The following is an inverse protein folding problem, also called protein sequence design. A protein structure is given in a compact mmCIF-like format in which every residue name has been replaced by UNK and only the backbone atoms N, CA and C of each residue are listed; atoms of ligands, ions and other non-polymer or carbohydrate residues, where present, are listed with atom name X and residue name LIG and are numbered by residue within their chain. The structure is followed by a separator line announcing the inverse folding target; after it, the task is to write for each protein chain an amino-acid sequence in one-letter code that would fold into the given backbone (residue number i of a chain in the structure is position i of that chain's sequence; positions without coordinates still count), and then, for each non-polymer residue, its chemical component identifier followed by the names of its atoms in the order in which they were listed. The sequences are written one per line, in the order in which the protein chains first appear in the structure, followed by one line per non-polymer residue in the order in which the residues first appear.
data_IF_661722309938
#
_entry.id   IF_661722309938
#
_cell.length_a   1.000
_cell.length_b   1.000
_cell.length_c   1.000
_cell.angle_alpha   90.00
_cell.angle_beta   90.00
_cell.angle_gamma   90.00
#
_symmetry.space_group_name_H-M   'P 1'
#
loop_
_entity.id
_entity.type
_entity.pdbx_description
1 polymer ?
#
# COMPACT_ATOMS: atom_id res chain seq x y z
N UNK A 1 -18.24 -22.03 16.29
CA UNK A 1 -17.95 -21.23 15.22
C UNK A 1 -16.58 -19.81 15.85
N UNK A 2 -15.56 -20.68 15.80
CA UNK A 2 -14.19 -19.93 16.71
C UNK A 2 -14.50 -18.23 15.97
N UNK A 3 -14.64 -17.27 16.38
CA UNK A 3 -14.90 -15.84 15.81
C UNK A 3 -12.87 -15.50 15.05
N UNK A 4 -13.14 -15.83 13.62
CA UNK A 4 -12.07 -15.24 13.22
C UNK A 4 -11.43 -13.49 13.53
N UNK A 5 -10.10 -13.31 13.78
CA UNK A 5 -9.91 -12.75 13.89
C UNK A 5 -9.21 -11.30 13.41
N UNK A 6 -9.70 -10.02 12.32
CA UNK A 6 -9.18 -9.48 11.74
C UNK A 6 -7.99 -8.65 11.97
N UNK A 7 -7.45 -8.10 11.21
CA UNK A 7 -6.76 -7.05 11.21
C UNK A 7 -6.24 -6.13 9.48
N UNK A 8 -6.65 -4.62 9.87
CA UNK A 8 -6.21 -3.60 8.36
C UNK A 8 -5.09 -3.31 8.94
N UNK A 9 -4.20 -3.50 8.19
CA UNK A 9 -2.85 -2.53 8.16
C UNK A 9 -2.73 -1.44 7.36
N UNK A 10 -1.95 -0.46 7.36
CA UNK A 10 -1.89 0.92 6.62
C UNK A 10 0.08 0.21 6.00
N UNK A 11 -0.40 0.22 4.47
CA UNK A 11 0.80 -0.12 4.05
C UNK A 11 2.05 0.89 4.68
N UNK A 12 1.87 2.04 4.23
CA UNK A 12 2.58 3.25 4.40
C UNK A 12 2.84 3.61 5.76
N UNK A 13 4.10 3.53 6.71
CA UNK A 13 4.29 3.84 7.72
C UNK A 13 4.21 2.36 8.55
N UNK A 14 3.57 1.67 8.41
CA UNK A 14 3.94 -0.28 9.04
C UNK A 14 4.50 -0.91 8.28
N UNK A 15 4.43 -1.18 6.90
CA UNK A 15 4.87 -2.55 5.72
C UNK A 15 6.41 -1.74 5.15
N UNK A 16 5.94 -0.40 5.19
CA UNK A 16 6.84 0.30 3.66
C UNK A 16 6.68 1.84 4.02
N UNK A 17 7.64 2.46 2.96
CA UNK A 17 6.88 3.94 3.06
C UNK A 17 6.80 3.73 1.70
N UNK A 18 5.87 4.15 0.65
CA UNK A 18 6.14 4.15 -0.99
C UNK A 18 6.26 5.60 -1.33
N UNK A 19 6.03 6.75 -0.21
CA UNK A 19 6.16 8.29 -1.04
C UNK A 19 7.34 8.57 -1.50
N UNK A 20 8.30 8.44 -1.13
CA UNK A 20 9.92 8.80 -2.04
C UNK A 20 9.43 7.93 -3.18
N UNK A 21 9.11 7.03 -3.88
CA UNK A 21 9.31 6.19 -4.52
C UNK A 21 8.06 6.70 -5.90
N UNK A 22 6.82 7.12 -5.17
CA UNK A 22 5.52 8.24 -5.66
C UNK A 22 6.43 9.26 -6.46
N UNK A 23 7.29 10.04 -5.61
CA UNK A 23 7.21 11.44 -6.20
C UNK A 23 8.85 11.18 -7.10
N UNK A 24 9.70 10.39 -6.92
CA UNK A 24 10.46 10.03 -8.42
C UNK A 24 9.80 9.44 -9.30
N UNK A 25 8.76 9.06 -9.22
CA UNK A 25 8.10 8.63 -10.55
C UNK A 25 7.55 9.79 -11.18
N UNK A 26 6.69 10.41 -10.26
CA UNK A 26 5.88 11.87 -10.62
C UNK A 26 6.71 13.02 -11.69
N UNK A 27 8.40 13.13 -10.80
CA UNK A 27 9.10 14.01 -11.31
C UNK A 27 9.53 13.60 -12.81
N UNK A 28 9.81 11.97 -12.87
CA UNK A 28 10.60 11.49 -14.30
C UNK A 28 9.37 11.28 -15.24
N UNK A 29 8.32 11.08 -14.79
CA UNK A 29 7.38 11.05 -15.81
C UNK A 29 6.59 11.78 -16.56
N UNK A 30 6.27 13.19 -15.45
CA UNK A 30 5.54 14.23 -16.06
C UNK A 30 6.12 14.50 -17.66
N UNK A 31 7.41 14.51 -17.80
CA UNK A 31 7.32 15.02 -19.16
C UNK A 31 6.72 13.98 -20.11
N UNK A 32 6.99 12.45 -20.30
CA UNK A 32 6.20 11.57 -20.84
C UNK A 32 4.83 11.15 -20.87
N UNK A 33 4.39 11.60 -19.93
CA UNK A 33 3.24 11.30 -19.87
C UNK A 33 2.31 12.36 -19.86
N UNK A 34 2.73 13.84 -19.81
CA UNK A 34 2.21 15.05 -20.26
C UNK A 34 1.68 15.98 -19.10
N UNK A 35 2.02 15.45 -18.18
CA UNK A 35 1.73 16.41 -16.74
C UNK A 35 2.82 16.96 -15.91
N UNK A 36 2.40 18.19 -15.10
CA UNK A 36 3.22 18.80 -14.62
C UNK A 36 3.36 18.47 -12.91
N UNK A 37 4.22 17.83 -12.42
CA UNK A 37 4.32 17.14 -11.53
C UNK A 37 3.87 18.37 -9.92
N UNK A 38 4.47 19.78 -10.40
CA UNK A 38 3.97 20.75 -9.22
C UNK A 38 2.57 21.31 -9.01
N UNK A 39 1.93 20.70 -10.36
CA UNK A 39 0.16 21.44 -10.57
C UNK A 39 -0.47 20.14 -9.71
N UNK A 40 -0.06 18.96 -9.35
CA UNK A 40 -0.66 17.75 -9.06
C UNK A 40 -1.15 18.30 -7.42
N UNK A 41 -2.06 18.01 -7.18
CA UNK A 41 -2.24 17.98 -5.23
C UNK A 41 -1.22 17.24 -4.81
N UNK A 42 -0.90 17.89 -3.55
CA UNK A 42 0.01 17.29 -2.91
C UNK A 42 -0.60 16.05 -1.87
N UNK A 43 -2.09 15.68 -1.87
CA UNK A 43 -2.74 14.52 -1.39
C UNK A 43 -2.37 14.06 -2.73
N UNK A 44 -1.84 12.47 -2.18
CA UNK A 44 -1.59 11.32 -2.71
C UNK A 44 -3.35 10.89 -4.08
N UNK A 45 -3.94 11.14 -2.76
CA UNK A 45 -5.40 10.24 -3.56
C UNK A 45 -5.93 11.17 -4.38
N UNK A 46 -5.62 12.88 -4.49
CA UNK A 46 -6.72 13.52 -5.41
C UNK A 46 -5.71 13.59 -6.76
N UNK A 47 -4.00 13.66 -6.20
CA UNK A 47 -3.32 13.40 -7.33
C UNK A 47 -3.21 12.21 -8.38
N UNK A 48 -3.87 10.76 -8.22
CA UNK A 48 -4.21 10.00 -8.50
C UNK A 48 -5.16 10.58 -9.36
N UNK A 49 -6.89 10.50 -8.56
CA UNK A 49 -7.74 11.08 -9.10
C UNK A 49 -7.79 12.59 -10.33
N UNK A 50 -6.77 12.67 -10.31
CA UNK A 50 -6.17 14.45 -11.30
C UNK A 50 -5.64 13.83 -12.42
N UNK A 51 -4.77 12.70 -12.05
CA UNK A 51 -3.64 12.28 -13.51
C UNK A 51 -5.32 11.19 -13.93
N UNK A 52 -5.92 10.65 -13.28
CA UNK A 52 -7.03 9.82 -14.37
C UNK A 52 -8.21 10.56 -14.89
N UNK A 53 -8.23 12.07 -14.48
CA UNK A 53 -8.73 13.03 -14.52
C UNK A 53 -8.50 13.56 -16.14
N UNK A 54 -7.10 13.99 -15.73
CA UNK A 54 -6.55 14.70 -17.60
C UNK A 54 -6.38 13.28 -18.41
N UNK A 55 -6.33 11.87 -18.42
CA UNK A 55 -6.49 11.35 -19.18
C UNK A 55 -5.35 10.92 -19.43
N UNK A 56 -4.24 10.36 -18.94
CA UNK A 56 -3.28 10.67 -19.02
C UNK A 56 -1.75 9.30 -19.25
N UNK A 57 -2.32 9.11 -20.47
CA UNK A 57 -2.25 7.66 -21.37
C UNK A 57 -2.85 6.38 -20.58
N UNK A 58 -1.53 5.86 -20.67
CA UNK A 58 -1.42 4.76 -19.77
C UNK A 58 -0.83 4.51 -18.45
N UNK A 59 -0.46 5.76 -17.80
CA UNK A 59 0.35 6.17 -16.49
C UNK A 59 0.40 5.09 -15.56
N UNK A 60 -0.87 4.44 -15.33
CA UNK A 60 -0.59 3.45 -14.16
C UNK A 60 0.54 1.63 -14.49
N UNK A 61 0.65 1.89 -16.00
CA UNK A 61 1.35 0.72 -16.30
C UNK A 61 2.37 1.06 -16.44
N UNK A 62 3.13 2.40 -16.94
CA UNK A 62 4.48 2.61 -16.45
C UNK A 62 5.07 3.19 -15.34
N UNK A 63 3.72 3.28 -14.55
CA UNK A 63 4.12 3.13 -12.59
C UNK A 63 4.33 2.16 -12.33
N UNK A 64 3.90 0.88 -12.48
CA UNK A 64 3.74 -0.37 -11.86
C UNK A 64 5.32 -0.57 -13.02
N UNK A 65 5.46 -0.91 -14.00
CA UNK A 65 7.29 -0.86 -14.37
C UNK A 65 7.93 -0.06 -13.56
N UNK A 66 8.17 0.85 -13.85
CA UNK A 66 9.27 1.96 -13.02
C UNK A 66 9.57 1.45 -11.69
N UNK A 67 8.30 1.34 -10.68
CA UNK A 67 8.16 0.96 -9.80
C UNK A 67 8.91 -0.35 -9.00
N UNK A 68 8.73 -1.21 -10.41
CA UNK A 68 9.26 -2.73 -10.22
C UNK A 68 10.45 -2.58 -10.39
N UNK A 69 11.45 -2.04 -11.27
CA UNK A 69 12.84 -1.59 -11.16
C UNK A 69 13.52 -0.85 -9.98
N UNK A 70 12.88 -0.14 -9.31
CA UNK A 70 13.47 0.93 -8.13
C UNK A 70 13.02 0.07 -6.68
N UNK A 71 11.98 -0.69 -6.73
CA UNK A 71 11.57 -0.91 -5.62
C UNK A 71 12.47 -1.42 -4.22
N UNK A 72 14.20 -2.02 -4.63
CA UNK A 72 14.89 -2.59 -3.85
C UNK A 72 15.79 -1.17 -3.26
N UNK A 73 15.69 0.12 -4.32
CA UNK A 73 16.26 1.07 -4.10
C UNK A 73 15.51 1.74 -2.24
N UNK A 74 14.24 1.80 -2.83
CA UNK A 74 13.14 3.02 -1.82
C UNK A 74 12.81 1.50 -0.72
N UNK A 75 12.32 0.28 -0.63
CA UNK A 75 11.36 0.00 -0.65
C UNK A 75 12.04 -1.10 0.59
N UNK A 76 12.26 -0.72 1.92
CA UNK A 76 13.28 -1.65 2.84
C UNK A 76 12.89 -3.15 3.37
N UNK A 77 12.82 -4.45 3.66
CA UNK A 77 11.76 -4.95 4.44
C UNK A 77 12.88 -4.95 5.31
N UNK A 78 11.31 -5.13 6.62
CA UNK A 78 11.50 -5.13 7.81
C UNK A 78 11.54 -6.67 8.32
N UNK A 79 12.84 -6.99 9.19
CA UNK A 79 12.58 -8.54 10.05
C UNK A 79 11.59 -8.57 10.91
N UNK A 80 11.36 -7.65 11.90
CA UNK A 80 10.21 -7.29 12.54
C UNK A 80 8.80 -7.13 12.36
N UNK A 81 8.65 -6.51 11.03
CA UNK A 81 7.48 -6.77 10.55
C UNK A 81 7.02 -8.05 9.61
N UNK A 82 7.77 -8.34 9.65
CA UNK A 82 7.83 -9.94 8.69
C UNK A 82 7.20 -10.67 9.42
N UNK A 83 8.04 -10.81 10.84
CA UNK A 83 7.90 -11.83 11.77
C UNK A 83 6.56 -11.62 12.41
N UNK A 84 6.03 -10.47 12.50
CA UNK A 84 5.24 -10.10 13.18
C UNK A 84 3.78 -10.42 12.42
N UNK A 85 3.58 -10.30 10.83
CA UNK A 85 2.58 -10.59 10.04
C UNK A 85 2.54 -12.12 9.96
N UNK A 86 3.93 -13.15 9.78
CA UNK A 86 3.91 -14.59 10.26
C UNK A 86 3.25 -14.78 11.18
N UNK A 87 3.29 -14.60 12.31
CA UNK A 87 2.48 -14.78 13.41
C UNK A 87 1.16 -14.58 13.78
N UNK A 88 0.64 -13.37 13.06
CA UNK A 88 -0.80 -13.52 13.28
C UNK A 88 -1.41 -14.47 11.98
N UNK A 89 -0.59 -14.33 10.64
CA UNK A 89 -1.17 -15.84 9.96
C UNK A 89 -0.78 -16.80 10.88
N UNK A 90 -0.30 -17.51 11.38
CA UNK A 90 -0.13 -18.25 12.06
C UNK A 90 -1.05 -18.88 13.06
N UNK A 91 -1.53 -17.62 13.63
CA UNK A 91 -2.25 -17.33 14.33
C UNK A 91 -4.11 -17.60 14.21
N UNK A 92 -4.18 -17.66 12.79
CA UNK A 92 -5.65 -17.78 11.62
C UNK A 92 -6.05 -16.05 11.72
N UNK A 93 -5.42 -15.43 11.81
CA UNK A 93 -6.07 -14.24 11.14
C UNK A 93 -5.85 -14.10 10.04
N UNK A 94 -7.01 -12.86 9.61
CA UNK A 94 -7.32 -12.33 8.76
C UNK A 94 -6.39 -11.08 8.44
N UNK A 95 -5.30 -10.92 6.96
CA UNK A 95 -4.61 -10.04 7.45
C UNK A 95 -5.17 -8.78 6.44
N UNK A 96 -5.86 -7.68 6.19
CA UNK A 96 -5.87 -6.91 5.27
C UNK A 96 -5.10 -5.34 4.97
N UNK A 97 -4.34 -4.88 3.96
CA UNK A 97 -4.08 -4.10 3.63
C UNK A 97 -4.40 -3.03 3.02
N UNK A 98 -4.27 -1.72 3.66
CA UNK A 98 -5.06 -0.50 3.15
C UNK A 98 -3.68 0.71 2.94
N UNK A 99 -4.17 0.99 1.77
CA UNK A 99 -3.23 2.91 1.40
C UNK A 99 -4.09 3.74 0.58
N UNK A 100 -3.47 5.07 0.65
CA UNK A 100 -4.04 5.89 -0.35
C UNK A 100 -2.86 6.18 -1.42
N UNK A 101 -1.68 5.26 -1.56
CA UNK A 101 -0.96 4.89 -3.08
C UNK A 101 -1.95 4.48 -4.22
N UNK A 102 -2.08 4.53 -5.62
CA UNK A 102 -2.38 4.11 -6.71
C UNK A 102 -1.92 2.24 -6.32
N UNK A 103 -3.29 1.81 -7.19
CA UNK A 103 -3.14 0.31 -6.79
C UNK A 103 -1.73 -0.68 -7.59
N UNK A 104 -0.97 0.47 -8.73
CA UNK A 104 0.29 -0.44 -8.87
C UNK A 104 1.79 -0.45 -7.93
N UNK A 105 1.88 0.51 -7.79
CA UNK A 105 2.72 1.06 -6.84
C UNK A 105 2.30 0.25 -5.59
N UNK A 106 1.14 -0.14 -4.61
CA UNK A 106 0.85 -0.57 -3.42
C UNK A 106 1.39 -2.35 -3.88
N UNK A 107 0.95 -2.89 -4.99
CA UNK A 107 1.20 -4.40 -5.71
C UNK A 107 2.63 -4.26 -5.84
N UNK A 108 3.22 -3.14 -6.29
CA UNK A 108 4.31 -3.75 -6.48
C UNK A 108 5.66 -3.53 -5.08
N UNK A 109 4.95 -3.04 -4.13
CA UNK A 109 5.55 -2.49 -2.76
C UNK A 109 5.66 -4.33 -2.14
N UNK A 110 3.98 -4.66 -2.19
CA UNK A 110 3.61 -5.77 -1.51
C UNK A 110 4.73 -6.95 -2.02
N UNK A 111 5.17 -7.14 -3.33
CA UNK A 111 5.48 -7.97 -4.08
C UNK A 111 7.15 -8.38 -3.68
N UNK A 112 7.91 -6.59 -3.95
CA UNK A 112 8.86 -6.40 -3.14
C UNK A 112 8.89 -7.26 -1.78
N UNK A 113 8.19 -6.96 -0.74
CA UNK A 113 8.15 -7.42 0.52
C UNK A 113 7.72 -8.69 0.74
N UNK A 114 7.40 -9.33 -0.37
CA UNK A 114 6.81 -11.16 -0.51
C UNK A 114 5.83 -11.33 0.55
N UNK A 115 4.78 -10.05 0.75
CA UNK A 115 3.46 -10.19 1.48
C UNK A 115 2.06 -10.50 0.38
N UNK A 116 2.46 -10.89 -0.75
CA UNK A 116 1.07 -11.08 -1.82
C UNK A 116 0.57 -12.34 -0.87
N UNK A 117 1.19 -13.33 -0.88
CA UNK A 117 0.33 -14.68 -0.04
C UNK A 117 -0.11 -14.61 1.60
N UNK A 118 0.67 -14.11 1.65
CA UNK A 118 -0.05 -13.46 3.70
C UNK A 118 -1.85 -12.77 3.86
N UNK A 119 -1.73 -11.41 2.34
CA UNK A 119 -2.95 -10.25 2.58
C UNK A 119 -3.90 -11.62 2.51
N UNK A 120 -5.06 -11.21 3.28
CA UNK A 120 -6.77 -11.36 2.76
C UNK A 120 -7.27 -10.61 1.41
N UNK A 121 -6.82 -9.58 1.20
CA UNK A 121 -6.83 -8.30 0.54
C UNK A 121 -6.27 -7.20 0.80
N UNK A 122 -6.35 -6.13 -0.35
CA UNK A 122 -5.75 -4.86 -0.54
C UNK A 122 -6.89 -3.75 -0.92
N UNK A 123 -7.01 -2.83 -0.19
CA UNK A 123 -7.35 -1.62 -0.75
C UNK A 123 -6.49 -0.38 -0.80
N UNK A 124 -7.27 0.31 -2.21
CA UNK A 124 -6.00 1.67 -2.41
C UNK A 124 -6.69 2.65 -2.68
N UNK A 125 -5.83 3.97 -3.10
CA UNK A 125 -6.66 5.72 -3.16
C UNK A 125 -7.49 5.79 -2.02
N UNK A 126 -8.38 6.46 -2.39
CA UNK A 126 -9.14 7.37 -1.77
C UNK A 126 -10.01 6.36 -0.87
N UNK A 127 -9.87 6.87 0.87
CA UNK A 127 -11.24 5.76 1.45
C UNK A 127 -11.09 4.14 1.47
N UNK A 128 -9.52 4.07 1.33
CA UNK A 128 -9.18 2.93 1.10
C UNK A 128 -9.47 1.89 2.69
N UNK A 129 -9.42 2.53 3.37
CA UNK A 129 -9.30 2.23 5.06
C UNK A 129 -10.36 1.34 4.93
N UNK A 130 -11.87 2.60 5.05
CA UNK A 130 -12.99 2.57 5.45
C UNK A 130 -13.56 1.20 4.22
N UNK A 131 -13.33 0.79 2.97
CA UNK A 131 -13.67 -0.02 2.38
C UNK A 131 -13.26 -1.27 2.26
N UNK A 132 -11.88 -1.01 2.94
CA UNK A 132 -11.34 -3.12 3.30
C UNK A 132 -12.00 -3.15 4.86
N UNK A 133 -12.09 -2.30 5.82
CA UNK A 133 -13.04 -2.53 6.77
C UNK A 133 -14.33 -2.86 6.73
N UNK A 134 -15.27 -2.21 5.71
CA UNK A 134 -16.14 -2.94 5.31
C UNK A 134 -16.18 -4.55 4.70
N UNK A 135 -15.11 -4.58 4.30
CA UNK A 135 -14.63 -6.22 3.57
C UNK A 135 -14.32 -7.01 4.91
N UNK A 136 -13.43 -7.11 5.64
CA UNK A 136 -13.12 -7.60 6.69
C UNK A 136 -14.31 -8.03 7.88
N UNK A 137 -14.20 -8.59 8.59
CA UNK A 137 -15.40 -9.35 9.89
C UNK A 137 -15.17 -8.01 10.47
N UNK A 138 -16.73 -7.93 11.23
CA UNK A 138 -17.01 -6.41 12.40
C UNK A 138 -16.02 -7.09 13.59
N UNK A 139 -15.44 -6.28 13.70
CA UNK A 139 -14.39 -5.81 14.96
C UNK A 139 -12.89 -6.00 14.60
N UNK A 140 -12.64 -5.77 13.37
CA UNK A 140 -11.00 -5.55 12.68
C UNK A 140 -10.13 -4.62 13.49
N UNK A 141 -9.16 -4.80 13.95
CA UNK A 141 -8.04 -4.32 14.53
C UNK A 141 -7.19 -3.23 13.00
N UNK A 142 -7.41 -1.81 13.20
CA UNK A 142 -6.66 -1.25 12.72
C UNK A 142 -5.28 -0.64 13.33
N UNK A 143 -4.35 -0.91 12.46
CA UNK A 143 -2.90 -0.50 12.75
C UNK A 143 -1.94 0.03 11.52
N UNK A 144 -1.82 1.24 12.23
CA UNK A 144 -1.28 2.81 11.59
C UNK A 144 0.21 2.60 11.68
N UNK A 145 0.65 1.74 12.47
CA UNK A 145 2.42 2.18 12.96
C UNK A 145 2.56 0.93 13.09
N UNK A 146 4.10 0.88 12.83
CA UNK A 146 5.14 -0.58 13.26
C UNK A 146 4.90 -0.65 14.58
N UNK A 147 5.06 -0.20 15.51
CA UNK A 147 5.03 -0.27 17.05
C UNK A 147 3.42 -0.74 17.42
N UNK A 148 2.41 -0.52 16.96
CA UNK A 148 1.13 -1.45 17.16
C UNK A 148 1.42 -2.51 16.43
N UNK A 149 1.56 -2.92 15.07
CA UNK A 149 1.89 -4.44 14.36
C UNK A 149 2.70 -5.16 15.20
N UNK A 150 4.03 -4.65 15.81
CA UNK A 150 5.07 -5.44 16.85
C UNK A 150 4.30 -5.59 17.88
N UNK A 151 3.17 -5.45 18.66
CA UNK A 151 2.44 -4.95 20.08
C UNK A 151 1.17 -6.21 19.43
N UNK A 152 0.94 -5.79 18.56
CA UNK A 152 -0.27 -7.09 18.32
C UNK A 152 0.14 -8.06 18.48
N UNK A 153 1.34 -8.99 17.61
CA UNK A 153 1.99 -9.87 17.24
C UNK A 153 2.09 -10.57 18.18
N UNK A 154 1.34 -11.93 18.36
CA UNK A 154 1.62 -13.02 19.77
C UNK A 154 3.05 -13.85 19.23
#
# INVERSE_FOLDING_TARGET
MTAVSAVAVALDGVLCDTSALWLDWLEAAGSIVGFVPKELPADRAQAVAELDRQGAGNWRTLLGRWSEERAPVYLRRDAGTSRALRALEAAGWEIGVFTDAPEPLARTALSHLGLERRITGLETGFSARERLLKRLASGAIVVESRAELLALAP
#
